data_IF_755102676594
#
_entry.id   IF_755102676594
#
_cell.length_a   1.000
_cell.length_b   1.000
_cell.length_c   1.000
_cell.angle_alpha   90.00
_cell.angle_beta   90.00
_cell.angle_gamma   90.00
#
_symmetry.space_group_name_H-M   'P 1'
#
loop_
_entity.id
_entity.type
_entity.pdbx_description
1 polymer ?
#
# COMPACT_ATOMS: atom_id res chain seq x y z
N UNK A 1 1.89 -40.80 10.48
CA UNK A 1 1.33 -40.88 9.37
C UNK A 1 0.07 -40.31 9.16
N UNK A 2 -0.83 -41.42 9.77
CA UNK A 2 -2.41 -40.96 9.97
C UNK A 2 -2.74 -39.59 10.47
N UNK A 3 -2.07 -39.05 11.56
CA UNK A 3 -2.70 -37.28 12.21
C UNK A 3 -2.55 -36.52 11.09
N UNK A 4 -1.72 -36.40 10.24
CA UNK A 4 -0.94 -35.79 9.07
C UNK A 4 -2.16 -35.56 8.24
N UNK A 5 -2.73 -36.45 7.48
CA UNK A 5 -3.23 -36.61 6.83
C UNK A 5 -5.24 -36.41 7.16
N UNK A 6 -5.30 -36.97 8.18
CA UNK A 6 -6.55 -36.72 8.53
C UNK A 6 -6.34 -35.02 9.35
N UNK A 7 -5.64 -34.93 9.60
CA UNK A 7 -5.55 -33.16 10.20
C UNK A 7 -5.55 -32.31 9.09
N UNK A 8 -4.68 -32.39 8.26
CA UNK A 8 -4.96 -31.88 6.99
C UNK A 8 -6.30 -31.71 6.57
N UNK A 9 -7.10 -32.81 6.85
CA UNK A 9 -7.94 -32.85 5.77
C UNK A 9 -9.03 -32.09 6.97
N UNK A 10 -9.38 -32.06 8.30
CA UNK A 10 -9.85 -31.36 9.07
C UNK A 10 -10.13 -29.85 9.55
N UNK A 11 -8.69 -29.47 8.83
CA UNK A 11 -8.47 -28.32 8.69
C UNK A 11 -9.15 -27.16 7.50
N UNK A 12 -9.24 -28.37 6.59
CA UNK A 12 -10.14 -27.59 5.33
C UNK A 12 -11.84 -28.06 5.41
N UNK A 13 -12.02 -29.43 6.93
CA UNK A 13 -13.45 -29.11 7.03
C UNK A 13 -13.93 -28.05 7.87
N UNK A 14 -13.34 -27.88 8.43
CA UNK A 14 -13.61 -26.59 9.05
C UNK A 14 -13.57 -25.17 8.69
N UNK A 15 -12.69 -24.88 8.05
CA UNK A 15 -12.78 -23.73 6.65
C UNK A 15 -13.74 -23.89 5.43
N UNK A 16 -14.73 -25.01 5.66
CA UNK A 16 -15.07 -24.66 4.33
C UNK A 16 -16.64 -23.84 4.78
N UNK A 17 -16.70 -24.13 5.99
CA UNK A 17 -18.56 -22.76 6.69
C UNK A 17 -17.72 -22.12 7.72
N UNK A 18 -17.11 -21.24 7.56
CA UNK A 18 -16.71 -20.66 8.70
C UNK A 18 -17.83 -19.92 9.63
N UNK A 19 -18.92 -20.01 9.30
CA UNK A 19 -20.32 -18.72 10.00
C UNK A 19 -21.14 -20.03 10.63
N UNK A 20 -20.67 -20.72 10.63
CA UNK A 20 -21.42 -21.67 11.63
C UNK A 20 -21.63 -21.57 13.40
N UNK A 21 -21.51 -22.38 13.70
CA UNK A 21 -21.63 -22.22 15.23
C UNK A 21 -20.35 -23.37 16.20
N UNK A 22 -19.31 -23.83 15.53
CA UNK A 22 -18.61 -24.13 16.05
C UNK A 22 -17.53 -23.46 16.85
N UNK A 23 -16.86 -23.99 17.90
CA UNK A 23 -16.06 -22.85 18.55
C UNK A 23 -14.73 -22.24 17.57
N UNK A 24 -14.93 -22.78 16.53
CA UNK A 24 -13.81 -22.11 15.81
C UNK A 24 -13.94 -21.18 14.51
N UNK A 25 -15.01 -20.99 14.57
CA UNK A 25 -15.97 -20.29 13.92
C UNK A 25 -15.98 -19.05 13.87
N UNK A 26 -16.31 -17.79 13.25
CA UNK A 26 -16.22 -16.66 13.03
C UNK A 26 -17.31 -16.08 14.17
N UNK A 27 -17.17 -15.30 15.17
CA UNK A 27 -18.16 -14.95 15.63
C UNK A 27 -18.78 -13.90 15.05
N UNK A 28 -19.85 -13.75 14.45
CA UNK A 28 -20.44 -13.44 13.51
C UNK A 28 -21.79 -12.47 14.11
N UNK A 29 -22.28 -12.84 15.42
CA UNK A 29 -23.16 -12.13 15.88
C UNK A 29 -22.53 -11.03 16.71
N UNK A 30 -20.73 -11.38 17.74
CA UNK A 30 -20.31 -10.12 18.22
C UNK A 30 -20.42 -9.11 17.10
N UNK A 31 -19.81 -9.51 16.40
CA UNK A 31 -19.16 -8.65 14.72
C UNK A 31 -20.49 -7.77 14.34
N UNK A 32 -21.51 -7.66 14.38
CA UNK A 32 -23.06 -7.16 14.07
C UNK A 32 -23.44 -6.15 15.29
N UNK A 33 -23.20 -6.91 16.35
CA UNK A 33 -23.61 -5.89 17.59
C UNK A 33 -22.43 -4.94 17.68
N UNK A 34 -21.44 -4.86 17.52
CA UNK A 34 -20.29 -4.27 17.68
C UNK A 34 -20.35 -3.06 16.17
N UNK A 35 -20.40 -3.30 15.50
CA UNK A 35 -20.45 -2.77 14.05
C UNK A 35 -21.90 -1.58 14.44
N UNK A 36 -22.72 -2.19 14.61
CA UNK A 36 -23.95 -1.53 14.55
C UNK A 36 -24.18 -0.90 15.90
N UNK A 37 -23.68 -0.66 16.96
CA UNK A 37 -23.60 0.16 18.26
C UNK A 37 -22.37 0.98 17.72
N UNK A 38 -21.34 0.78 16.98
CA UNK A 38 -20.35 1.12 16.62
C UNK A 38 -20.92 2.42 15.51
N UNK A 39 -21.63 2.29 14.67
CA UNK A 39 -22.18 2.87 13.37
C UNK A 39 -23.53 3.83 14.04
N UNK A 40 -23.97 3.57 14.48
CA UNK A 40 -25.33 4.61 15.43
C UNK A 40 -23.97 5.63 16.14
N UNK A 41 -23.47 5.27 16.62
CA UNK A 41 -22.22 5.98 17.92
C UNK A 41 -21.94 7.07 16.67
N UNK A 42 -21.21 6.52 15.27
CA UNK A 42 -20.60 7.64 15.19
C UNK A 42 -21.43 8.48 14.08
N UNK A 43 -22.89 8.20 13.45
CA UNK A 43 -23.58 8.81 13.22
C UNK A 43 -24.34 9.81 14.10
N UNK A 44 -24.87 9.61 15.62
CA UNK A 44 -25.93 10.11 16.14
C UNK A 44 -24.93 10.86 17.33
N UNK A 45 -23.61 10.48 18.46
CA UNK A 45 -23.39 11.09 19.34
C UNK A 45 -22.06 11.60 18.83
N UNK A 46 -21.61 11.51 17.96
CA UNK A 46 -20.44 12.02 17.26
C UNK A 46 -19.96 12.84 16.27
N UNK A 47 -21.54 12.77 15.54
CA UNK A 47 -22.03 13.90 14.51
C UNK A 47 -21.80 15.32 14.49
N UNK A 48 -20.68 15.78 14.24
CA UNK A 48 -20.04 17.12 14.19
C UNK A 48 -19.45 17.68 15.17
N UNK A 49 -19.04 16.45 16.40
CA UNK A 49 -18.53 17.23 17.70
C UNK A 49 -17.19 16.38 17.23
N UNK A 50 -16.23 17.35 17.31
CA UNK A 50 -15.05 17.39 17.71
C UNK A 50 -13.95 18.06 18.63
N UNK A 51 -12.65 16.89 18.67
CA UNK A 51 -12.28 17.93 20.00
C UNK A 51 -11.54 19.00 19.66
N UNK A 52 -11.60 20.14 20.00
CA UNK A 52 -10.41 21.31 20.28
C UNK A 52 -9.17 21.00 19.89
N UNK A 53 -9.45 22.21 18.57
CA UNK A 53 -7.69 22.38 17.91
C UNK A 53 -6.92 22.53 18.50
N UNK A 54 -5.78 22.05 19.40
CA UNK A 54 -4.54 22.22 19.82
C UNK A 54 -3.33 21.76 18.72
N UNK A 55 -2.41 22.81 19.55
CA UNK A 55 -0.65 22.58 18.49
C UNK A 55 -0.55 21.31 19.08
N UNK A 56 -0.17 20.22 18.70
CA UNK A 56 0.49 19.08 18.80
C UNK A 56 1.94 19.37 19.84
N UNK A 57 2.36 18.48 20.34
CA UNK A 57 3.79 18.20 20.88
C UNK A 57 5.14 18.86 20.02
N UNK A 58 5.19 18.34 18.69
CA UNK A 58 5.82 18.58 17.63
C UNK A 58 6.00 20.15 16.81
N UNK A 59 4.56 20.80 17.41
CA UNK A 59 4.07 21.89 16.22
C UNK A 59 5.40 22.68 15.21
N UNK A 60 6.23 22.78 16.37
CA UNK A 60 7.39 23.96 15.55
C UNK A 60 8.39 22.93 15.12
N UNK A 61 8.24 21.78 14.81
CA UNK A 61 9.25 21.05 14.72
C UNK A 61 8.59 20.05 13.25
N UNK A 62 10.03 20.66 12.18
CA UNK A 62 9.34 19.78 10.64
C UNK A 62 9.45 17.99 10.83
N UNK A 63 10.25 17.90 11.74
CA UNK A 63 10.33 16.37 11.59
C UNK A 63 11.48 16.20 12.99
N UNK A 64 10.28 15.52 13.71
CA UNK A 64 11.02 15.00 15.06
C UNK A 64 12.28 13.68 15.00
N UNK A 65 13.36 14.82 15.40
CA UNK A 65 14.82 13.70 15.82
C UNK A 65 14.65 12.60 15.90
N UNK A 66 13.88 12.20 17.47
CA UNK A 66 13.76 10.92 18.22
C UNK A 66 12.09 11.05 18.52
N UNK A 67 11.48 9.93 18.03
CA UNK A 67 10.44 9.84 19.14
C UNK A 67 10.36 8.93 20.17
N UNK A 68 9.77 8.87 21.29
CA UNK A 68 10.07 8.31 22.89
C UNK A 68 9.40 6.36 22.05
N UNK A 69 10.61 5.87 22.77
CA UNK A 69 10.81 4.62 23.31
C UNK A 69 10.81 4.36 24.53
N UNK A 70 9.93 2.96 25.39
CA UNK A 70 9.94 2.61 26.60
C UNK A 70 11.55 1.68 26.14
N UNK A 71 12.00 1.53 27.79
CA UNK A 71 12.98 0.72 27.79
C UNK A 71 12.85 -0.42 27.12
N UNK A 72 11.75 -1.02 27.64
CA UNK A 72 11.22 -2.51 26.64
C UNK A 72 11.54 -2.55 25.22
N UNK A 73 10.91 -1.39 24.89
CA UNK A 73 10.88 -1.38 22.92
C UNK A 73 12.36 -0.47 22.47
N UNK A 74 13.07 -0.16 23.24
CA UNK A 74 14.34 0.22 22.92
C UNK A 74 15.04 -0.37 21.86
N UNK A 75 15.23 -2.09 22.08
CA UNK A 75 15.98 -2.90 20.93
C UNK A 75 15.08 -2.88 19.62
N UNK A 76 13.83 -2.15 19.64
CA UNK A 76 13.14 -2.40 18.20
C UNK A 76 13.25 -1.14 18.02
N UNK A 77 14.24 -0.43 17.53
CA UNK A 77 14.41 1.15 17.39
C UNK A 77 15.29 0.80 16.17
N UNK A 78 14.82 0.51 14.67
CA UNK A 78 15.41 0.26 14.06
C UNK A 78 15.35 2.36 12.91
N UNK A 79 16.63 1.94 12.43
CA UNK A 79 16.50 3.09 10.88
C UNK A 79 15.65 2.77 10.23
N UNK A 80 15.49 3.66 9.64
CA UNK A 80 14.76 3.58 8.01
C UNK A 80 15.14 2.37 6.99
N UNK A 81 14.64 1.42 6.35
CA UNK A 81 15.02 0.49 5.61
C UNK A 81 15.62 1.19 4.38
N UNK A 82 17.14 1.19 3.98
CA UNK A 82 17.68 1.68 2.65
C UNK A 82 16.89 0.47 1.69
N UNK A 83 16.50 1.11 0.34
CA UNK A 83 16.17 0.62 -0.56
C UNK A 83 17.23 -0.28 -0.93
N UNK A 84 17.11 -1.53 -1.53
CA UNK A 84 18.20 -2.49 -2.18
C UNK A 84 19.18 -1.62 -3.34
N UNK A 85 18.83 -0.66 -3.67
CA UNK A 85 18.87 -0.32 -5.11
C UNK A 85 19.84 1.65 -4.38
N UNK A 86 19.95 1.56 -3.24
CA UNK A 86 20.79 2.91 -2.42
C UNK A 86 21.68 3.21 -2.98
N UNK A 87 22.92 1.90 -3.03
CA UNK A 87 24.51 2.15 -3.22
C UNK A 87 24.26 2.08 -4.27
N UNK A 88 23.34 1.78 -5.77
CA UNK A 88 23.62 0.77 -6.71
C UNK A 88 24.11 2.29 -7.49
N UNK A 89 25.08 2.46 -7.78
CA UNK A 89 25.81 3.06 -9.21
C UNK A 89 25.39 3.12 -10.39
N UNK A 90 24.58 3.13 -11.46
CA UNK A 90 24.39 2.97 -12.85
C UNK A 90 25.65 3.49 -13.71
N UNK A 91 26.40 2.70 -14.37
CA UNK A 91 27.52 2.94 -15.22
C UNK A 91 26.65 3.89 -16.34
N UNK A 92 27.67 4.93 -16.75
CA UNK A 92 27.52 5.88 -17.94
C UNK A 92 27.28 5.24 -18.64
N UNK A 93 27.06 3.95 -19.07
CA UNK A 93 27.16 3.20 -20.54
C UNK A 93 25.69 2.90 -20.37
N UNK A 94 25.22 1.99 -19.49
CA UNK A 94 23.87 1.72 -19.08
C UNK A 94 23.03 2.63 -18.64
N UNK A 95 23.38 4.27 -18.08
CA UNK A 95 22.37 5.17 -17.99
C UNK A 95 21.84 5.88 -19.15
N UNK A 96 22.05 5.32 -20.24
CA UNK A 96 21.86 6.06 -21.15
C UNK A 96 20.59 5.11 -22.21
N UNK A 97 19.19 5.76 -22.42
CA UNK A 97 18.05 5.31 -22.91
C UNK A 97 18.15 4.46 -24.16
N UNK A 98 17.66 3.20 -24.39
CA UNK A 98 18.00 2.64 -25.11
C UNK A 98 17.53 2.96 -26.52
N UNK A 99 16.52 3.14 -26.46
CA UNK A 99 15.55 3.79 -27.35
C UNK A 99 16.57 5.23 -28.19
N UNK A 100 16.69 6.28 -27.45
CA UNK A 100 18.06 6.93 -27.84
C UNK A 100 19.05 6.77 -28.47
N UNK A 101 19.99 5.62 -28.01
CA UNK A 101 21.08 4.98 -28.38
C UNK A 101 20.91 4.01 -29.76
N UNK A 102 19.45 3.66 -30.11
CA UNK A 102 19.30 3.31 -31.48
C UNK A 102 18.70 4.03 -32.25
N UNK A 103 18.49 5.22 -32.22
CA UNK A 103 18.26 6.74 -33.01
C UNK A 103 18.95 6.44 -33.72
N UNK A 104 20.56 6.71 -33.58
CA UNK A 104 21.45 7.24 -34.63
C UNK A 104 21.73 6.48 -35.25
N UNK A 105 21.22 5.07 -35.53
CA UNK A 105 21.73 3.85 -36.36
C UNK A 105 20.38 3.82 -37.60
N UNK A 106 18.98 4.37 -37.64
CA UNK A 106 17.89 4.21 -37.86
C UNK A 106 17.15 5.14 -38.66
N UNK A 107 18.06 6.13 -39.49
CA UNK A 107 17.85 7.40 -40.45
C UNK A 107 17.66 6.67 -41.57
N UNK A 108 16.95 5.39 -41.62
CA UNK A 108 16.61 5.00 -43.22
C UNK A 108 15.15 4.64 -42.94
N UNK A 109 13.99 4.58 -41.79
CA UNK A 109 12.57 4.02 -41.34
C UNK A 109 12.09 5.28 -41.54
N UNK A 110 11.75 6.08 -41.78
CA UNK A 110 11.24 7.16 -41.48
C UNK A 110 9.31 7.36 -41.75
N UNK A 111 8.84 6.62 -41.79
CA UNK A 111 7.33 6.18 -42.48
C UNK A 111 6.27 5.76 -41.29
N UNK A 112 7.04 4.95 -40.35
CA UNK A 112 6.33 4.48 -39.30
C UNK A 112 5.96 5.67 -38.07
N UNK A 113 6.80 6.28 -37.73
CA UNK A 113 6.44 6.78 -36.67
C UNK A 113 5.81 8.04 -36.31
N UNK A 114 5.09 8.67 -37.62
CA UNK A 114 4.76 9.80 -37.63
C UNK A 114 3.31 9.44 -37.18
N UNK A 115 2.33 8.09 -37.18
CA UNK A 115 0.70 7.72 -36.66
C UNK A 115 1.06 7.42 -35.00
N UNK A 116 2.35 7.52 -34.40
CA UNK A 116 2.50 6.86 -33.28
C UNK A 116 2.51 8.26 -32.26
N UNK A 117 3.09 9.22 -32.75
CA UNK A 117 3.39 10.75 -32.06
C UNK A 117 2.05 11.23 -32.15
N UNK A 118 1.41 11.18 -32.82
CA UNK A 118 -0.34 11.97 -33.05
C UNK A 118 -1.24 10.89 -32.07
N UNK A 119 -0.85 9.61 -31.98
CA UNK A 119 -1.75 9.42 -30.61
C UNK A 119 -1.48 9.65 -29.61
N UNK A 120 -0.19 10.00 -28.74
CA UNK A 120 0.11 10.65 -27.50
C UNK A 120 -0.26 11.47 -27.64
N UNK A 121 -0.30 12.72 -28.18
CA UNK A 121 -0.32 14.11 -28.34
C UNK A 121 -2.24 14.26 -28.09
N UNK A 122 -2.84 13.15 -28.25
CA UNK A 122 -4.75 13.54 -28.37
C UNK A 122 -5.01 12.68 -26.96
N UNK A 123 -3.73 11.58 -26.43
CA UNK A 123 -3.92 11.28 -24.75
C UNK A 123 -4.25 12.91 -23.86
N UNK A 124 -2.68 13.25 -24.41
CA UNK A 124 -2.24 14.32 -23.03
C UNK A 124 -3.05 15.16 -23.19
N UNK A 125 -3.65 15.73 -24.45
CA UNK A 125 -4.63 17.23 -24.71
C UNK A 125 -6.66 16.24 -24.11
N UNK A 126 -6.68 15.10 -23.58
CA UNK A 126 -7.65 14.67 -23.01
C UNK A 126 -7.43 14.52 -21.51
N UNK A 127 -6.48 14.67 -21.10
CA UNK A 127 -6.08 14.94 -19.79
C UNK A 127 -6.51 16.33 -19.06
N UNK A 128 -6.21 17.14 -20.09
CA UNK A 128 -5.94 18.66 -19.73
C UNK A 128 -7.06 19.73 -19.63
N UNK A 129 -8.12 18.99 -19.83
CA UNK A 129 -9.68 19.68 -19.80
C UNK A 129 -10.21 19.00 -18.93
N UNK A 130 -9.61 18.89 -17.89
CA UNK A 130 -10.31 18.41 -16.40
C UNK A 130 -9.95 19.38 -15.26
#
# INVERSE_FOLDING_TARGET
QFCFYVGWLKVAEVLINPFGEDDDDIELNWLIDRHIKAGYMIVDEMHEEHPELLKDQYWDEVIPKDLPYTVASEQYRREEPKGSAERYKVKESDALYANVMLGTQIHNVNQHRKHQDDMYADYVSCMSNV
#
